data_IF_398069138836
#
_entry.id   IF_398069138836
#
_cell.length_a   1.000
_cell.length_b   1.000
_cell.length_c   1.000
_cell.angle_alpha   90.00
_cell.angle_beta   90.00
_cell.angle_gamma   90.00
#
_symmetry.space_group_name_H-M   'P 1'
#
loop_
_entity.id
_entity.type
_entity.pdbx_description
1 polymer ?
#
# COMPACT_ATOMS: atom_id res chain seq x y z
N UNK A 1 -12.31 -1.47 11.24
CA UNK A 1 -12.48 -3.30 11.28
C UNK A 1 -11.54 -3.75 10.08
N UNK A 2 -10.90 -4.45 10.16
CA UNK A 2 -9.92 -5.36 9.11
C UNK A 2 -11.23 -5.81 8.13
N UNK A 3 -10.68 -5.55 6.74
CA UNK A 3 -11.81 -6.02 5.97
C UNK A 3 -11.01 -7.48 5.74
N UNK A 4 -11.86 -8.78 5.58
CA UNK A 4 -11.31 -10.33 5.82
C UNK A 4 -11.08 -10.62 4.27
N UNK A 5 -11.60 -10.07 3.43
CA UNK A 5 -10.52 -10.06 2.29
C UNK A 5 -9.14 -10.11 2.11
N UNK A 6 -9.02 -8.63 3.25
CA UNK A 6 -7.20 -8.83 2.79
C UNK A 6 -6.83 -9.56 3.83
N UNK A 7 -7.01 -10.25 4.63
CA UNK A 7 -6.64 -10.92 5.69
C UNK A 7 -6.53 -12.54 5.26
N UNK A 8 -7.83 -13.02 4.75
CA UNK A 8 -7.86 -14.42 4.10
C UNK A 8 -7.05 -14.73 2.62
N UNK A 9 -6.90 -13.58 1.96
CA UNK A 9 -6.10 -13.72 0.63
C UNK A 9 -4.62 -13.77 0.94
N UNK A 10 -4.20 -12.83 1.88
CA UNK A 10 -2.46 -13.20 2.41
C UNK A 10 -2.38 -14.16 3.35
N UNK A 11 -3.10 -15.30 3.75
CA UNK A 11 -3.07 -16.39 4.09
C UNK A 11 -2.74 -17.44 3.18
N UNK A 12 -3.20 -17.22 1.90
CA UNK A 12 -3.63 -18.14 0.89
C UNK A 12 -2.32 -18.15 -0.02
N UNK A 13 -1.84 -17.11 0.04
CA UNK A 13 -0.79 -16.61 -1.59
C UNK A 13 0.16 -15.80 -0.95
N UNK A 14 0.96 -15.79 0.23
CA UNK A 14 1.68 -15.04 0.78
C UNK A 14 3.27 -15.08 -0.26
N UNK A 15 3.63 -16.28 -0.82
CA UNK A 15 4.56 -16.08 -1.77
C UNK A 15 4.08 -15.42 -3.05
N UNK A 16 3.26 -15.75 -3.70
CA UNK A 16 2.93 -15.01 -4.57
C UNK A 16 2.75 -13.37 -4.70
N UNK A 17 2.26 -13.29 -3.44
CA UNK A 17 2.23 -11.41 -2.57
C UNK A 17 3.40 -10.59 -2.84
N UNK A 18 4.15 -11.76 -2.22
CA UNK A 18 5.87 -10.66 -2.12
C UNK A 18 6.38 -11.42 -3.62
N UNK A 19 6.26 -11.78 -4.53
CA UNK A 19 6.38 -11.77 -5.81
C UNK A 19 5.89 -10.95 -6.83
N UNK A 20 4.87 -10.89 -6.37
CA UNK A 20 3.96 -10.14 -7.91
C UNK A 20 3.46 -8.78 -6.87
N UNK A 21 4.14 -8.12 -5.97
CA UNK A 21 3.86 -6.63 -5.68
C UNK A 21 5.03 -5.57 -5.66
N UNK A 22 5.00 -4.65 -6.58
CA UNK A 22 6.32 -3.97 -6.86
C UNK A 22 7.10 -3.08 -5.34
N UNK A 23 8.13 -3.33 -5.55
CA UNK A 23 9.05 -2.10 -4.17
C UNK A 23 8.82 -0.79 -4.62
N UNK A 24 8.89 0.30 -3.81
CA UNK A 24 8.64 1.31 -4.47
C UNK A 24 10.20 2.07 -5.01
N UNK A 25 10.03 2.97 -5.75
CA UNK A 25 11.24 3.72 -6.44
C UNK A 25 12.12 4.30 -5.45
N UNK A 26 13.41 3.87 -5.71
CA UNK A 26 14.52 4.34 -4.69
C UNK A 26 14.36 5.82 -4.18
N UNK A 27 14.54 6.66 -5.61
CA UNK A 27 13.85 8.49 -5.45
C UNK A 27 12.84 8.76 -4.39
N UNK A 28 11.24 7.79 -5.03
CA UNK A 28 10.69 8.17 -3.38
C UNK A 28 11.22 7.56 -1.94
N UNK A 29 11.35 6.33 -1.85
CA UNK A 29 12.09 6.79 -0.90
C UNK A 29 12.69 7.45 -0.30
N UNK A 30 14.21 7.96 -1.36
CA UNK A 30 14.72 9.28 -1.18
C UNK A 30 14.19 10.21 -0.30
N UNK A 31 13.19 10.22 -1.53
CA UNK A 31 12.19 11.64 -1.25
C UNK A 31 11.45 12.12 0.12
N UNK A 32 11.05 10.36 0.93
CA UNK A 32 10.63 10.36 2.41
C UNK A 32 11.48 10.93 3.13
N UNK A 33 12.46 10.36 2.88
CA UNK A 33 13.85 10.02 3.90
C UNK A 33 14.13 11.77 4.43
N UNK A 34 14.40 12.17 3.08
CA UNK A 34 14.86 13.71 3.07
C UNK A 34 13.15 14.33 4.07
N UNK A 35 12.74 14.50 2.97
CA UNK A 35 11.21 14.76 4.03
C UNK A 35 10.75 15.19 5.39
N UNK A 36 10.57 13.36 5.59
CA UNK A 36 9.72 12.92 6.48
C UNK A 36 10.27 12.15 7.36
N UNK A 37 11.50 11.43 6.82
CA UNK A 37 12.46 11.03 8.26
C UNK A 37 12.78 11.43 9.34
N UNK A 38 12.86 12.05 9.66
CA UNK A 38 12.60 13.25 10.85
C UNK A 38 11.55 13.26 11.44
N UNK A 39 11.91 12.59 13.16
CA UNK A 39 11.61 12.30 14.05
C UNK A 39 10.83 10.64 14.35
N UNK A 40 9.80 10.64 15.18
CA UNK A 40 8.78 9.14 14.84
C UNK A 40 8.13 9.13 13.95
N UNK A 41 8.13 8.11 12.84
CA UNK A 41 7.15 7.95 11.58
C UNK A 41 6.47 6.58 12.37
N UNK A 42 5.50 6.64 11.89
CA UNK A 42 4.62 6.05 11.88
C UNK A 42 3.60 5.12 10.63
N UNK A 43 3.74 3.88 10.10
CA UNK A 43 2.94 3.90 9.02
C UNK A 43 2.08 2.90 9.75
N UNK A 44 0.81 3.53 9.10
CA UNK A 44 -0.38 2.24 8.96
C UNK A 44 -0.88 1.37 7.68
N UNK A 45 -0.81 0.13 8.24
CA UNK A 45 -1.23 -1.16 7.30
C UNK A 45 -0.08 -1.28 6.73
N UNK A 46 0.72 -1.29 7.51
CA UNK A 46 2.37 -1.92 7.03
C UNK A 46 2.80 -2.49 6.18
N UNK A 47 1.49 -3.83 6.30
CA UNK A 47 1.81 -5.15 5.48
C UNK A 47 2.92 -6.03 6.77
N UNK A 48 3.52 -6.50 4.69
CA UNK A 48 4.84 -7.37 4.93
C UNK A 48 6.23 -6.26 5.07
N UNK A 49 5.77 -5.52 5.18
CA UNK A 49 7.16 -4.28 5.08
C UNK A 49 7.77 -4.16 4.07
N UNK A 50 6.77 -3.96 2.92
CA UNK A 50 7.27 -3.18 1.46
C UNK A 50 8.15 -1.91 1.51
N UNK A 51 7.54 -0.66 2.55
CA UNK A 51 7.80 0.05 2.48
C UNK A 51 9.07 0.47 3.95
N UNK A 52 8.29 -0.29 5.06
CA UNK A 52 9.11 -0.40 6.20
C UNK A 52 10.55 -0.16 6.07
N UNK A 53 10.98 -1.75 5.29
CA UNK A 53 12.01 -2.33 4.94
C UNK A 53 13.45 -0.85 4.46
N UNK A 54 12.68 -0.81 3.31
CA UNK A 54 13.82 0.80 2.92
C UNK A 54 14.06 1.94 3.38
N UNK A 55 12.91 1.94 4.44
CA UNK A 55 13.10 3.27 5.37
C UNK A 55 13.81 3.14 6.13
N UNK A 56 13.66 1.82 7.02
CA UNK A 56 14.39 1.30 8.61
C UNK A 56 15.98 1.02 7.58
N UNK A 57 16.36 0.64 6.44
CA UNK A 57 17.35 0.96 6.26
C UNK A 57 18.31 1.90 5.89
N UNK A 58 17.29 2.86 5.10
CA UNK A 58 17.79 4.49 5.57
C UNK A 58 18.18 5.22 6.37
N UNK A 59 17.73 4.45 7.98
CA UNK A 59 17.63 4.82 9.01
C UNK A 59 16.94 5.26 9.49
N UNK A 60 15.47 5.05 9.74
CA UNK A 60 14.44 5.94 9.60
C UNK A 60 13.58 5.29 10.69
N UNK A 61 13.63 5.78 12.17
CA UNK A 61 12.67 5.23 13.08
C UNK A 61 11.18 4.83 12.85
N UNK A 62 11.26 3.76 12.16
CA UNK A 62 9.89 3.56 11.73
C UNK A 62 8.82 2.68 12.77
N UNK A 63 7.68 3.14 13.08
CA UNK A 63 6.60 2.23 14.16
C UNK A 63 5.75 1.67 13.13
N UNK A 64 5.86 0.39 12.55
CA UNK A 64 4.49 0.05 11.48
C UNK A 64 3.57 -0.58 12.31
N UNK A 65 2.08 -0.03 12.17
CA UNK A 65 1.02 -0.60 12.53
C UNK A 65 0.49 -1.85 11.57
N UNK A 66 0.12 -3.44 12.11
CA UNK A 66 -0.90 -3.64 11.24
C UNK A 66 -1.76 -5.07 12.01
N UNK A 67 -2.63 -5.03 11.46
CA UNK A 67 -3.49 -5.42 12.15
C UNK A 67 -3.62 -7.14 11.83
N UNK A 68 -3.06 -7.58 10.74
CA UNK A 68 -3.23 -9.08 10.40
C UNK A 68 -1.81 -9.70 10.72
N UNK A 69 -2.54 -10.65 11.56
CA UNK A 69 -1.41 -10.62 12.86
C UNK A 69 -0.41 -11.65 11.61
N UNK A 70 -0.67 -12.60 10.73
CA UNK A 70 0.13 -13.19 9.65
C UNK A 70 1.42 -12.55 9.07
N UNK A 71 0.72 -11.03 8.61
CA UNK A 71 1.44 -10.08 8.07
C UNK A 71 2.42 -9.56 9.17
N UNK A 72 2.06 -9.42 10.49
CA UNK A 72 3.15 -8.27 11.44
C UNK A 72 3.88 -9.49 11.09
N UNK A 73 3.90 -10.46 11.82
CA UNK A 73 5.36 -11.83 12.13
C UNK A 73 5.73 -11.89 10.59
N UNK A 74 5.45 -12.02 9.32
CA UNK A 74 6.34 -11.20 8.37
C UNK A 74 7.05 -10.42 8.44
N UNK A 75 6.65 -9.24 9.26
CA UNK A 75 7.19 -7.47 8.97
C UNK A 75 7.93 -7.97 9.82
N UNK A 76 7.74 -8.27 11.00
CA UNK A 76 8.43 -8.42 12.03
C UNK A 76 9.93 -9.49 11.79
N UNK A 77 9.98 -10.52 11.52
CA UNK A 77 11.09 -11.39 10.63
C UNK A 77 11.23 -10.48 9.69
N UNK A 78 10.98 -9.96 8.72
CA UNK A 78 12.10 -9.00 7.80
C UNK A 78 12.97 -7.85 8.28
N UNK A 79 11.91 -6.91 9.23
CA UNK A 79 12.67 -5.73 9.43
C UNK A 79 12.90 -5.52 10.43
N UNK A 80 13.56 -5.96 11.52
CA UNK A 80 13.75 -6.43 13.02
C UNK A 80 14.12 -5.04 13.41
N UNK A 81 14.34 -4.15 12.47
CA UNK A 81 14.70 -2.24 13.46
C UNK A 81 13.54 -1.41 13.24
N UNK A 82 12.25 -1.95 13.08
CA UNK A 82 11.18 -1.91 13.14
C UNK A 82 10.42 -1.91 14.05
N UNK A 83 9.66 -1.06 14.95
CA UNK A 83 8.61 -1.46 16.10
C UNK A 83 7.60 -1.92 15.68
N UNK A 84 6.99 -3.03 15.94
CA UNK A 84 5.72 -3.58 14.81
C UNK A 84 4.59 -4.09 16.24
N UNK A 85 3.77 -3.47 16.09
CA UNK A 85 2.50 -3.05 16.88
C UNK A 85 1.29 -3.27 16.46
N UNK A 86 0.24 -4.58 16.98
CA UNK A 86 -1.04 -4.71 16.86
C UNK A 86 -1.83 -3.76 16.82
N UNK A 87 -2.78 -3.31 15.53
CA UNK A 87 -3.61 -1.77 15.81
C UNK A 87 -4.44 -2.02 14.68
N UNK A 88 -5.12 -0.88 14.13
CA UNK A 88 -5.68 -0.22 13.16
C UNK A 88 -5.67 1.34 12.94
N UNK A 89 -6.05 1.42 11.98
CA UNK A 89 -6.04 3.28 11.87
C UNK A 89 -6.94 4.22 12.36
N UNK A 90 -8.17 2.85 13.12
CA UNK A 90 -8.95 3.82 13.74
C UNK A 90 -8.90 3.72 15.06
N UNK A 91 -7.88 3.04 15.35
CA UNK A 91 -7.43 2.37 16.66
C UNK A 91 -5.79 2.36 17.08
N UNK A 92 -5.04 4.01 17.12
CA UNK A 92 -4.06 3.69 16.98
C UNK A 92 -3.22 3.29 18.41
N UNK A 93 -2.12 2.01 18.83
CA UNK A 93 -1.82 2.36 19.81
C UNK A 93 -0.45 2.70 20.16
N UNK A 94 -0.49 4.35 20.21
CA UNK A 94 0.12 5.20 20.48
C UNK A 94 -0.42 6.60 21.36
N UNK A 95 0.35 7.35 22.25
CA UNK A 95 -0.11 8.89 22.78
C UNK A 95 -0.54 9.83 22.02
N UNK A 96 -1.12 10.81 22.78
CA UNK A 96 -1.48 11.57 21.90
C UNK A 96 -0.34 12.71 21.69
N UNK A 97 -0.50 13.29 20.17
CA UNK A 97 0.82 14.31 20.13
C UNK A 97 2.28 13.30 20.03
N UNK A 98 2.55 11.93 19.82
CA UNK A 98 3.93 11.21 20.42
C UNK A 98 4.16 11.41 18.94
N UNK A 99 4.03 11.28 17.39
CA UNK A 99 4.56 10.52 16.27
C UNK A 99 4.35 12.35 15.24
N UNK A 100 5.60 12.21 14.29
CA UNK A 100 6.01 13.82 13.62
C UNK A 100 5.23 13.49 12.31
N UNK A 101 5.38 11.83 11.61
CA UNK A 101 4.37 11.21 10.53
C UNK A 101 3.86 10.35 10.77
N UNK A 102 2.36 10.28 9.92
CA UNK A 102 1.84 8.81 9.68
C UNK A 102 1.80 8.83 8.46
N UNK A 103 2.65 7.90 7.63
CA UNK A 103 2.61 7.06 6.42
C UNK A 103 0.96 6.00 6.34
N UNK A 104 0.06 5.91 5.03
CA UNK A 104 -0.26 5.03 4.95
C UNK A 104 -0.13 5.07 3.54
N UNK A 105 0.97 3.66 3.11
CA UNK A 105 0.89 3.06 1.88
C UNK A 105 0.31 2.29 1.36
N UNK A 106 -0.23 2.24 0.20
CA UNK A 106 -1.30 1.19 -0.30
C UNK A 106 -2.32 1.15 0.85
N UNK A 107 -2.63 1.47 1.75
CA UNK A 107 -3.55 1.12 2.65
C UNK A 107 -4.54 2.01 3.03
N UNK A 108 -4.69 3.42 2.94
CA UNK A 108 -5.35 4.34 2.81
C UNK A 108 -6.75 4.17 2.79
N UNK A 109 -6.83 3.23 1.72
CA UNK A 109 -8.62 2.98 0.68
C UNK A 109 -9.09 2.02 1.66
N UNK A 110 -8.83 1.01 2.52
CA UNK A 110 -8.81 0.12 3.31
C UNK A 110 -9.69 0.75 5.06
N UNK A 111 -9.14 2.44 5.04
CA UNK A 111 -9.61 2.72 6.40
C UNK A 111 -11.06 3.22 6.45
N UNK A 112 -11.83 3.05 7.89
CA UNK A 112 -12.70 4.36 7.67
C UNK A 112 -12.37 5.83 8.09
N UNK A 113 -12.37 6.24 6.94
CA UNK A 113 -11.19 7.47 6.91
C UNK A 113 -11.53 8.71 7.88
N UNK A 114 -13.35 8.77 8.75
CA UNK A 114 -13.78 9.58 9.27
C UNK A 114 -12.89 9.54 10.95
N UNK A 115 -12.86 7.93 11.15
CA UNK A 115 -12.45 7.50 12.36
C UNK A 115 -10.95 7.15 12.28
N UNK A 116 -9.92 7.16 10.95
CA UNK A 116 -8.92 6.84 10.95
C UNK A 116 -8.29 8.53 10.88
N UNK A 117 -8.76 9.23 10.28
CA UNK A 117 -8.28 10.56 10.54
C UNK A 117 -8.19 11.79 12.34
N UNK A 118 -9.26 10.68 12.92
CA UNK A 118 -9.57 11.35 14.34
C UNK A 118 -8.49 10.75 14.82
N UNK A 119 -8.26 10.07 14.85
CA UNK A 119 -6.89 8.96 15.15
C UNK A 119 -5.63 9.33 15.00
N UNK A 120 -5.18 10.01 13.49
CA UNK A 120 -4.17 10.36 12.84
C UNK A 120 -4.08 11.82 13.25
N UNK A 121 -5.08 12.66 13.53
CA UNK A 121 -4.94 13.85 14.34
C UNK A 121 -3.90 13.79 15.66
N UNK A 122 -5.00 12.71 16.27
CA UNK A 122 -4.74 12.67 18.06
C UNK A 122 -3.05 12.17 17.88
N UNK A 123 -2.75 11.40 17.31
CA UNK A 123 -1.49 11.06 17.55
C UNK A 123 -0.62 11.85 17.15
N UNK A 124 -0.68 12.79 15.88
CA UNK A 124 -0.02 13.43 15.18
C UNK A 124 0.80 14.54 16.08
N UNK A 125 1.77 15.32 16.55
CA UNK A 125 2.44 16.45 16.97
C UNK A 125 1.53 17.72 15.92
N UNK A 126 1.81 19.09 16.67
CA UNK A 126 1.58 20.30 15.93
C UNK A 126 1.99 19.69 14.77
N UNK A 127 1.85 20.38 13.45
CA UNK A 127 1.96 20.45 12.07
C UNK A 127 2.71 18.90 11.65
N UNK A 128 2.26 18.30 12.64
CA UNK A 128 2.53 16.95 11.80
C UNK A 128 2.28 16.93 10.39
N UNK A 129 2.74 15.65 9.83
CA UNK A 129 2.38 15.08 8.57
C UNK A 129 1.87 14.05 8.00
N UNK A 130 0.88 14.02 7.40
CA UNK A 130 0.01 12.59 7.16
C UNK A 130 0.30 12.25 5.26
N UNK A 131 0.88 11.33 5.40
CA UNK A 131 1.59 11.39 3.87
C UNK A 131 1.08 10.03 3.30
N UNK A 132 0.34 9.96 2.26
CA UNK A 132 -0.25 8.97 1.64
C UNK A 132 1.00 8.25 0.51
N UNK A 133 0.89 6.51 0.34
CA UNK A 133 2.41 6.71 -0.69
C UNK A 133 1.55 5.46 -1.69
N UNK A 134 1.66 5.61 -3.10
CA UNK A 134 1.14 4.51 -3.90
C UNK A 134 1.65 3.93 -4.76
N UNK A 135 1.65 2.64 -4.85
CA UNK A 135 2.06 2.53 -6.66
C UNK A 135 0.66 1.82 -7.38
N UNK A 136 0.86 3.54 -8.83
CA UNK A 136 -0.16 3.00 -9.62
C UNK A 136 -0.04 2.49 -10.64
N UNK A 137 -0.89 1.68 -11.21
CA UNK A 137 -0.71 0.59 -12.72
C UNK A 137 -0.74 1.78 -13.78
N UNK A 138 0.07 1.70 -14.84
CA UNK A 138 -0.16 3.13 -15.84
C UNK A 138 -1.22 1.97 -16.63
N UNK A 139 -2.07 2.39 -17.28
CA UNK A 139 -3.18 1.86 -17.80
C UNK A 139 -3.16 2.27 -18.77
N UNK A 140 -2.49 3.58 -19.43
CA UNK A 140 -2.20 4.05 -21.02
C UNK A 140 -2.12 3.01 -21.70
N UNK A 141 -0.98 1.67 -21.52
CA UNK A 141 -0.48 0.77 -21.61
C UNK A 141 -1.75 -0.14 -22.24
N UNK A 142 -2.05 -0.85 -23.77
CA UNK A 142 -2.79 -1.67 -23.61
C UNK A 142 -3.10 -3.02 -22.93
N UNK A 143 -2.41 -3.93 -22.83
CA UNK A 143 -2.17 -4.65 -21.78
C UNK A 143 -2.23 -4.56 -20.29
N UNK A 144 -1.88 -3.15 -19.58
CA UNK A 144 -2.13 -3.11 -18.48
C UNK A 144 -3.88 -2.76 -18.30
N UNK A 145 -4.62 -1.97 -19.36
CA UNK A 145 -5.28 -2.05 -19.60
C UNK A 145 -6.90 -3.27 -19.08
N UNK A 146 -6.15 -4.26 -20.35
CA UNK A 146 -6.87 -5.33 -20.23
C UNK A 146 -6.93 -6.28 -19.07
N UNK A 147 -5.04 -6.19 -18.66
CA UNK A 147 -4.73 -6.88 -16.77
C UNK A 147 -5.84 -6.37 -16.40
N UNK A 148 -6.25 -4.75 -15.86
CA UNK A 148 -7.02 -4.79 -15.07
C UNK A 148 -8.49 -5.01 -15.24
N UNK A 149 -8.94 -4.54 -16.44
CA UNK A 149 -10.08 -5.28 -16.53
C UNK A 149 -10.45 -6.88 -16.56
N UNK A 150 -9.45 -7.74 -16.33
CA UNK A 150 -9.33 -9.06 -15.97
C UNK A 150 -9.67 -8.85 -14.34
N UNK A 151 -9.10 -8.43 -13.98
CA UNK A 151 -8.87 -8.18 -12.24
C UNK A 151 -10.29 -7.70 -12.23
N UNK A 152 -10.65 -6.54 -12.32
CA UNK A 152 -11.76 -5.52 -11.60
C UNK A 152 -13.29 -6.33 -12.05
N UNK A 153 -13.09 -7.34 -12.62
CA UNK A 153 -14.70 -8.05 -13.42
C UNK A 153 -14.45 -8.86 -11.54
N UNK A 154 -13.85 -9.28 -10.83
CA UNK A 154 -14.34 -9.95 -9.34
C UNK A 154 -14.40 -8.76 -8.15
N UNK A 155 -13.95 -7.60 -8.64
CA UNK A 155 -13.61 -6.56 -7.38
C UNK A 155 -14.68 -6.31 -6.83
N UNK A 156 -15.89 -6.83 -6.67
CA UNK A 156 -17.70 -6.13 -6.65
C UNK A 156 -17.53 -5.29 -5.70
N UNK A 157 -17.47 -4.83 -4.50
CA UNK A 157 -17.47 -3.72 -3.70
C UNK A 157 -16.27 -3.98 -2.60
N UNK A 158 -15.26 -3.94 -2.70
CA UNK A 158 -13.97 -4.48 -2.34
C UNK A 158 -13.07 -2.69 -2.64
N UNK A 159 -13.18 -2.19 -1.86
CA UNK A 159 -12.43 -0.78 -1.51
C UNK A 159 -11.27 -0.83 -2.00
N UNK A 160 -11.02 0.44 -2.99
CA UNK A 160 -9.82 0.40 -3.86
C UNK A 160 -9.07 1.52 -4.35
N UNK A 161 -8.15 1.64 -4.70
CA UNK A 161 -7.53 3.03 -4.63
C UNK A 161 -8.29 4.26 -5.77
N UNK A 162 -9.13 3.38 -6.80
CA UNK A 162 -9.74 4.25 -7.69
C UNK A 162 -11.24 4.07 -7.02
N UNK A 163 -11.76 3.14 -6.78
CA UNK A 163 -13.36 2.89 -5.96
C UNK A 163 -13.45 3.91 -4.98
N UNK A 164 -12.59 4.67 -3.99
CA UNK A 164 -12.93 5.48 -2.98
C UNK A 164 -12.46 6.80 -3.50
N UNK A 165 -12.91 7.89 -3.20
CA UNK A 165 -12.12 9.01 -3.01
C UNK A 165 -11.25 9.66 -1.71
N UNK A 166 -10.26 8.81 -1.28
CA UNK A 166 -9.54 8.43 -0.31
C UNK A 166 -9.03 10.17 -0.63
N UNK A 167 -8.78 10.91 -1.34
CA UNK A 167 -7.98 12.17 -1.48
C UNK A 167 -9.25 12.72 -0.79
N UNK A 168 -10.27 12.80 -1.57
CA UNK A 168 -11.31 13.99 -1.54
C UNK A 168 -11.63 13.72 0.36
N UNK A 169 -11.76 12.49 0.67
CA UNK A 169 -11.98 12.06 2.26
C UNK A 169 -11.07 13.26 3.47
N UNK A 170 -9.43 13.32 2.59
CA UNK A 170 -8.50 13.83 3.35
C UNK A 170 -8.50 15.48 3.35
N UNK A 171 -8.59 16.13 1.92
CA UNK A 171 -8.60 16.78 1.49
C UNK A 171 -10.34 18.03 1.84
N UNK A 172 -10.97 17.09 2.47
CA UNK A 172 -12.07 17.43 2.97
C UNK A 172 -12.13 17.91 4.56
N UNK A 173 -11.05 17.21 5.34
CA UNK A 173 -10.69 17.12 6.66
C UNK A 173 -10.22 18.47 7.12
N UNK A 174 -10.91 19.84 7.27
CA UNK A 174 -10.29 21.38 8.20
C UNK A 174 -9.01 21.25 9.14
N UNK A 175 -8.89 19.95 9.21
CA UNK A 175 -7.24 19.71 10.09
C UNK A 175 -6.38 19.78 9.26
N UNK A 176 -6.75 19.39 7.92
CA UNK A 176 -5.38 18.81 6.83
C UNK A 176 -4.95 19.77 6.03
N UNK A 177 -4.03 20.03 5.70
CA UNK A 177 -3.66 21.21 4.78
C UNK A 177 -2.91 20.14 3.92
N UNK A 178 -3.33 20.35 2.48
CA UNK A 178 -1.91 19.71 1.35
C UNK A 178 -1.28 20.53 1.11
N UNK A 179 0.52 19.84 0.86
CA UNK A 179 1.96 20.41 0.88
C UNK A 179 2.57 19.80 0.18
N UNK A 180 2.31 18.87 -0.57
CA UNK A 180 3.24 18.08 -1.79
C UNK A 180 2.50 17.10 -2.39
N UNK A 181 2.76 16.71 -4.09
CA UNK A 181 1.95 16.29 -4.48
C UNK A 181 2.99 15.69 -5.37
N UNK A 182 3.51 14.77 -5.36
CA UNK A 182 4.86 14.33 -6.24
C UNK A 182 4.69 12.78 -6.82
N UNK A 183 5.03 12.59 -8.37
CA UNK A 183 5.07 11.24 -9.14
C UNK A 183 6.03 11.13 -9.46
N UNK A 184 6.61 9.86 -10.19
CA UNK A 184 7.63 9.27 -10.09
C UNK A 184 7.04 7.81 -11.14
N UNK A 185 8.12 7.82 -12.50
CA UNK A 185 7.54 6.56 -13.50
C UNK A 185 8.53 5.21 -12.08
N UNK A 186 8.00 4.08 -11.97
CA UNK A 186 8.53 2.74 -11.23
C UNK A 186 7.97 1.45 -12.14
N UNK A 187 8.94 1.56 -13.11
CA UNK A 187 8.96 0.36 -13.96
C UNK A 187 9.41 -1.21 -13.02
N UNK A 188 8.46 -1.88 -12.74
CA UNK A 188 8.74 -3.25 -11.84
C UNK A 188 9.18 -4.16 -13.37
N UNK A 189 10.29 -4.53 -12.94
CA UNK A 189 11.07 -5.63 -13.84
C UNK A 189 10.30 -7.28 -13.31
N UNK A 190 9.99 -7.62 -14.26
CA UNK A 190 8.45 -8.72 -14.14
C UNK A 190 8.89 -9.74 -15.35
N UNK A 191 8.40 -11.34 -15.49
CA UNK A 191 7.95 -12.09 -16.43
C UNK A 191 6.35 -12.06 -16.32
N UNK A 192 6.08 -12.78 -17.43
CA UNK A 192 4.90 -13.57 -17.14
C UNK A 192 4.06 -14.21 -16.13
N UNK A 193 4.79 -15.04 -15.51
CA UNK A 193 4.65 -15.42 -14.42
C UNK A 193 4.57 -14.27 -13.13
N UNK A 194 5.19 -13.40 -12.87
CA UNK A 194 5.07 -12.47 -12.05
C UNK A 194 3.69 -11.59 -12.25
N UNK A 195 3.37 -11.39 -13.43
CA UNK A 195 2.01 -10.43 -13.62
C UNK A 195 0.88 -11.85 -13.45
N UNK A 196 1.40 -12.83 -13.42
CA UNK A 196 -0.33 -13.98 -12.76
C UNK A 196 0.17 -13.77 -11.53
N UNK A 197 1.19 -13.58 -10.62
CA UNK A 197 0.94 -13.90 -9.44
C UNK A 197 0.52 -12.52 -8.96
N UNK A 198 0.73 -11.13 -9.37
CA UNK A 198 0.42 -10.01 -9.27
C UNK A 198 -1.24 -10.27 -8.86
N UNK A 199 -2.00 -10.22 -10.16
CA UNK A 199 -3.35 -10.89 -10.28
C UNK A 199 -3.27 -11.84 -9.27
N UNK A 200 -3.21 -12.91 -8.70
CA UNK A 200 -3.77 -13.91 -8.00
C UNK A 200 -3.47 -13.13 -6.51
N UNK A 201 -2.32 -12.52 -6.11
CA UNK A 201 -2.28 -11.98 -4.68
C UNK A 201 -3.06 -10.70 -4.83
N UNK A 202 -4.24 -10.02 -6.01
CA UNK A 202 -5.32 -9.31 -5.21
C UNK A 202 -5.79 -9.99 -4.21
N UNK A 203 -6.38 -9.21 -3.01
CA UNK A 203 -7.72 -9.19 -2.11
C UNK A 203 -8.58 -10.13 -2.61
N UNK A 204 -9.05 -9.75 -3.72
CA UNK A 204 -10.81 -10.19 -4.05
C UNK A 204 -10.32 -11.42 -5.28
N UNK A 205 -9.24 -11.45 -5.85
CA UNK A 205 -8.78 -12.94 -6.34
C UNK A 205 -8.87 -13.24 -5.69
N UNK A 206 -7.32 -13.38 -4.72
CA UNK A 206 -7.14 -14.63 -3.73
C UNK A 206 -8.43 -15.24 -3.00
N UNK A 207 -9.02 -14.46 -2.48
CA UNK A 207 -10.84 -15.36 -1.95
C UNK A 207 -11.63 -15.65 -2.94
N UNK A 208 -11.43 -16.17 -4.40
CA UNK A 208 -12.42 -16.57 -4.88
C UNK A 208 -11.74 -18.13 -4.77
N UNK A 209 -12.86 -18.96 -5.97
CA UNK A 209 -12.22 -20.28 -5.71
C UNK A 209 -11.20 -20.96 -6.87
N UNK A 210 -10.93 -21.59 -6.69
CA UNK A 210 -9.98 -22.60 -7.25
C UNK A 210 -9.66 -22.34 -8.96
N UNK A 211 -11.18 -22.78 -9.32
CA UNK A 211 -11.24 -22.74 -10.66
C UNK A 211 -11.61 -21.25 -11.43
N UNK A 212 -12.12 -20.44 -10.58
CA UNK A 212 -11.85 -18.97 -10.69
C UNK A 212 -10.63 -18.75 -11.10
N UNK A 213 -9.85 -18.88 -9.74
CA UNK A 213 -8.02 -18.30 -9.48
C UNK A 213 -7.94 -18.83 -10.88
N UNK A 214 -8.02 -19.78 -11.35
CA UNK A 214 -7.40 -20.88 -12.74
C UNK A 214 -7.56 -20.14 -14.07
N UNK A 215 -8.97 -19.51 -13.69
CA UNK A 215 -9.62 -18.77 -15.42
C UNK A 215 -8.36 -17.85 -15.23
N UNK A 216 -8.46 -16.75 -14.09
CA UNK A 216 -8.16 -15.28 -13.69
C UNK A 216 -6.68 -15.29 -14.59
N UNK A 217 -6.25 -16.57 -14.03
CA UNK A 217 -4.96 -17.31 -14.64
C UNK A 217 -4.28 -17.23 -15.58
N UNK A 218 -5.52 -17.82 -16.30
CA UNK A 218 -4.90 -18.23 -18.05
C UNK A 218 -5.48 -17.09 -18.57
N UNK A 219 -6.56 -16.15 -18.55
CA UNK A 219 -6.72 -14.82 -19.36
C UNK A 219 -5.37 -13.99 -19.04
N UNK A 220 -4.57 -13.85 -18.15
CA UNK A 220 -4.00 -12.81 -17.59
C UNK A 220 -2.55 -14.02 -18.30
N UNK A 221 -2.36 -14.66 -18.28
CA UNK A 221 -1.10 -15.22 -18.90
C UNK A 221 -1.10 -15.03 -20.56
N UNK A 222 -2.74 -15.39 -20.97
CA UNK A 222 -2.72 -14.68 -22.55
C UNK A 222 -2.54 -13.22 -22.79
N UNK A 223 -2.62 -12.44 -22.35
CA UNK A 223 -2.85 -11.15 -22.33
C UNK A 223 -1.04 -10.48 -22.22
N UNK A 224 -0.35 -11.61 -21.48
CA UNK A 224 1.11 -11.22 -21.17
C UNK A 224 2.06 -11.83 -21.98
N UNK A 225 1.51 -13.02 -22.92
CA UNK A 225 2.54 -14.07 -24.12
C UNK A 225 3.15 -12.89 -24.26
N UNK A 226 2.43 -11.78 -25.66
CA UNK A 226 3.35 -11.08 -26.63
C UNK A 226 4.45 -10.44 -26.28
N UNK A 227 4.43 -9.91 -24.88
CA UNK A 227 5.46 -9.42 -24.12
C UNK A 227 6.44 -9.79 -24.01
N UNK A 228 6.63 -11.40 -24.01
CA UNK A 228 8.35 -12.33 -24.22
C UNK A 228 8.27 -12.67 -22.69
N UNK A 229 9.64 -13.06 -22.11
CA UNK A 229 9.78 -13.59 -21.17
C UNK A 229 10.74 -12.39 -20.08
N UNK A 230 10.99 -11.36 -20.09
CA UNK A 230 10.71 -10.70 -19.54
C UNK A 230 10.74 -9.17 -19.76
N UNK A 231 10.24 -8.52 -19.25
CA UNK A 231 9.73 -6.74 -19.58
C UNK A 231 9.49 -6.06 -18.07
N UNK A 232 9.14 -4.64 -18.20
CA UNK A 232 8.73 -4.18 -17.38
C UNK A 232 7.34 -3.71 -16.83
N UNK A 233 6.80 -4.19 -15.61
CA UNK A 233 5.48 -3.75 -15.68
C UNK A 233 4.96 -2.33 -15.35
N UNK A 234 4.83 -1.36 -15.83
CA UNK A 234 4.84 0.05 -15.61
C UNK A 234 3.67 0.48 -14.52
N UNK A 235 4.33 0.75 -13.34
CA UNK A 235 3.86 1.87 -12.12
C UNK A 235 4.46 3.38 -12.21
N UNK A 236 3.60 3.98 -11.59
CA UNK A 236 4.26 4.84 -11.29
C UNK A 236 3.93 4.97 -9.62
N UNK A 237 5.28 5.56 -8.97
CA UNK A 237 5.25 6.05 -7.14
C UNK A 237 4.71 7.12 -7.12
N UNK A 238 3.26 7.33 -6.63
CA UNK A 238 2.93 8.71 -6.57
C UNK A 238 3.03 8.95 -4.42
N UNK A 239 3.46 9.74 -4.19
CA UNK A 239 3.28 10.72 -2.78
C UNK A 239 2.46 11.63 -2.54
N UNK A 240 1.15 11.86 -1.78
CA UNK A 240 1.21 12.95 -1.23
C UNK A 240 0.70 13.47 0.27
N UNK A 241 1.15 14.49 0.51
CA UNK A 241 1.15 15.14 2.06
C UNK A 241 0.71 15.90 2.35
N UNK A 242 -0.01 15.79 3.54
CA UNK A 242 -0.97 16.76 4.58
C UNK A 242 -0.13 17.46 5.69
N UNK A 243 -0.10 18.78 6.25
CA UNK A 243 0.40 19.20 7.42
C UNK A 243 -1.22 19.04 8.21
N UNK A 244 -1.20 18.91 9.65
CA UNK A 244 -1.83 19.41 10.59
C UNK A 244 -1.78 20.26 11.28
N UNK A 245 -3.42 21.21 10.85
CA UNK A 245 -3.40 22.18 11.49
C UNK A 245 -2.42 22.59 13.06
N UNK A 246 -2.03 23.63 13.25
CA UNK A 246 -1.55 23.55 14.67
C UNK A 246 -2.36 24.00 16.04
#
# INVERSE_FOLDING_TARGET
MVHDAAAQGYQRHAAAYQRGRPSYHPDLVALLVDRYGEGEVLELGAGTGILTLPLVAAGVDVIAIEPVEAMRTTLAERVPGAIVLAGTAESIPREDRSVDVVLASQSFHWFDAPAALDEIARVLRPSGRLVTVWNVRDEELPWVAAYTEVVDRHAADTPRYRSFDWRAAIDGDVRFTATDDWEVANPFPTDPQGVVDRALSTSFVAALDQADQDRVAAEIAAIVEPLGSSFDYPYRSELQAWTLAG
#
